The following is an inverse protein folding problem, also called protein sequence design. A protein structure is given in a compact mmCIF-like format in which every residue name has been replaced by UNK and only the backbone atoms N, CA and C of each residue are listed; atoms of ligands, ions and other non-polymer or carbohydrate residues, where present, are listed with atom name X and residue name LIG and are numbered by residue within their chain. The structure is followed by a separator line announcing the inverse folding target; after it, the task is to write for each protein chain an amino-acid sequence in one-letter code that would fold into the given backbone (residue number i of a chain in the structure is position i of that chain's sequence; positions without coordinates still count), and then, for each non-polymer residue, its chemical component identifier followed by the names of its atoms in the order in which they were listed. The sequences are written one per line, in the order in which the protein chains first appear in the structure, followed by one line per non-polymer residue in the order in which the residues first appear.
data_IF_655842509573
#
_entry.id   IF_655842509573
#
_cell.length_a   1.000
_cell.length_b   1.000
_cell.length_c   1.000
_cell.angle_alpha   90.00
_cell.angle_beta   90.00
_cell.angle_gamma   90.00
#
_symmetry.space_group_name_H-M   'P 1'
#
loop_
_entity.id
_entity.type
_entity.pdbx_description
1 polymer ?
#
# COMPACT_ATOMS: atom_id res chain seq x y z
N UNK A 1 12.24 -52.80 -23.07
CA UNK A 1 11.00 -52.14 -23.14
C UNK A 1 10.10 -51.99 -22.08
N UNK A 2 10.28 -51.23 -21.11
CA UNK A 2 9.17 -51.01 -20.28
C UNK A 2 8.88 -49.52 -20.04
N UNK A 3 8.23 -48.70 -20.81
CA UNK A 3 7.89 -47.61 -20.89
C UNK A 3 7.08 -47.45 -19.56
N UNK A 4 7.72 -46.83 -18.25
CA UNK A 4 6.22 -45.93 -17.51
C UNK A 4 6.62 -44.58 -17.45
N UNK A 5 6.63 -43.58 -18.22
CA UNK A 5 6.84 -42.30 -17.46
C UNK A 5 5.40 -41.35 -16.67
N UNK A 6 4.81 -41.75 -15.68
CA UNK A 6 3.81 -41.77 -15.03
C UNK A 6 3.87 -41.57 -13.54
N UNK A 7 5.01 -41.52 -12.95
CA UNK A 7 5.58 -41.95 -11.26
C UNK A 7 6.19 -40.14 -11.52
N UNK A 8 6.03 -39.54 -12.41
CA UNK A 8 7.35 -38.16 -11.53
C UNK A 8 6.22 -36.82 -11.64
N UNK A 9 4.80 -36.73 -11.67
CA UNK A 9 4.21 -35.90 -11.46
C UNK A 9 3.85 -36.08 -10.29
N UNK A 10 3.76 -36.68 -8.77
CA UNK A 10 3.77 -37.10 -7.52
C UNK A 10 4.97 -36.25 -6.85
N UNK A 11 6.52 -36.44 -7.47
CA UNK A 11 7.44 -35.94 -7.14
C UNK A 11 7.58 -34.61 -6.66
N UNK A 12 7.08 -33.51 -8.14
CA UNK A 12 7.04 -32.20 -8.00
C UNK A 12 6.06 -31.84 -6.79
N UNK A 13 5.24 -32.33 -6.61
CA UNK A 13 4.21 -32.45 -4.84
C UNK A 13 4.76 -32.24 -4.07
N UNK A 14 5.89 -33.17 -4.07
CA UNK A 14 7.22 -33.07 -2.46
C UNK A 14 8.20 -32.28 -2.42
N UNK A 15 8.20 -32.01 -3.53
CA UNK A 15 9.57 -30.13 -3.27
C UNK A 15 8.14 -29.68 -2.51
N UNK A 16 8.29 -29.28 -0.92
CA UNK A 16 7.61 -28.50 -0.77
C UNK A 16 7.91 -26.81 -0.27
N UNK A 17 8.23 -26.52 -1.57
CA UNK A 17 8.43 -24.82 -2.18
C UNK A 17 7.11 -24.22 -3.01
N UNK A 18 5.96 -24.91 -3.63
CA UNK A 18 5.34 -24.08 -4.09
C UNK A 18 4.12 -23.34 -3.27
N UNK A 19 3.91 -24.41 -2.29
CA UNK A 19 3.08 -23.95 -1.08
C UNK A 19 3.83 -22.70 -0.44
N UNK A 20 4.88 -22.70 -0.26
CA UNK A 20 5.57 -21.36 0.12
C UNK A 20 5.11 -20.18 -0.30
N UNK A 21 5.47 -20.24 -2.27
CA UNK A 21 5.17 -19.19 -2.99
C UNK A 21 3.94 -18.63 -3.15
N UNK A 22 3.14 -19.18 -3.27
CA UNK A 22 1.61 -18.93 -2.99
C UNK A 22 1.53 -18.52 -1.33
N UNK A 23 1.96 -18.58 -0.24
CA UNK A 23 1.62 -17.83 0.93
C UNK A 23 1.97 -16.67 1.08
N UNK A 24 3.80 -16.64 0.23
CA UNK A 24 4.51 -15.23 0.35
C UNK A 24 3.68 -14.72 -0.61
N UNK A 25 3.13 -15.11 -1.79
CA UNK A 25 1.90 -14.58 -3.03
C UNK A 25 0.73 -14.09 -2.19
N UNK A 26 0.00 -14.74 -1.33
CA UNK A 26 -1.40 -14.02 -0.70
C UNK A 26 -1.08 -13.09 0.52
N UNK A 27 1.01 -13.16 0.98
CA UNK A 27 0.82 -11.90 1.79
C UNK A 27 1.00 -10.53 1.00
N UNK A 28 1.32 -10.91 -0.26
CA UNK A 28 1.99 -9.59 -0.56
C UNK A 28 0.05 -8.83 -1.09
N UNK A 29 -0.92 -9.83 -1.90
CA UNK A 29 -2.23 -9.39 -2.14
C UNK A 29 -2.65 -8.58 -0.56
N UNK A 30 -2.32 -9.18 0.21
CA UNK A 30 -3.15 -8.80 1.39
C UNK A 30 -2.84 -7.38 1.91
N UNK A 31 -1.36 -7.48 1.79
CA UNK A 31 -0.77 -5.95 1.90
C UNK A 31 -1.08 -4.79 1.24
N UNK A 32 -1.53 -5.47 -0.39
CA UNK A 32 -1.57 -4.17 -1.42
C UNK A 32 -2.80 -3.53 -0.49
N UNK A 33 -3.77 -4.62 -0.25
CA UNK A 33 -5.17 -4.35 0.26
C UNK A 33 -4.94 -3.00 1.14
N UNK A 34 -3.99 -3.69 2.00
CA UNK A 34 -3.83 -2.72 3.31
C UNK A 34 -3.56 -0.77 2.83
N UNK A 35 -2.47 -0.99 2.02
CA UNK A 35 -1.88 -0.22 1.52
C UNK A 35 -2.80 0.98 0.74
N UNK A 36 -3.86 0.08 -0.13
CA UNK A 36 -4.74 0.86 -0.58
C UNK A 36 -5.96 1.22 0.05
N UNK A 37 -6.37 0.81 0.47
CA UNK A 37 -7.59 1.10 2.30
C UNK A 37 -6.76 2.49 2.75
N UNK A 38 -5.88 2.11 3.19
CA UNK A 38 -5.19 3.50 3.64
C UNK A 38 -4.53 4.66 3.07
N UNK A 39 -4.52 4.46 1.74
CA UNK A 39 -4.95 5.67 0.64
C UNK A 39 -6.07 6.04 0.02
N UNK A 40 -7.38 5.56 -0.46
CA UNK A 40 -8.52 5.59 -0.03
C UNK A 40 -9.15 6.85 0.64
N UNK A 41 -8.60 6.50 2.37
CA UNK A 41 -9.42 7.64 3.20
C UNK A 41 -8.57 8.82 3.19
N UNK A 42 -7.62 9.01 2.43
CA UNK A 42 -6.54 10.30 2.45
C UNK A 42 -7.31 11.03 0.86
N UNK A 43 -8.09 10.64 0.07
CA UNK A 43 -8.16 11.02 -1.41
C UNK A 43 -9.61 11.34 -0.93
N UNK A 44 -10.47 10.64 -0.15
CA UNK A 44 -11.90 11.06 0.53
C UNK A 44 -11.63 12.15 1.56
N UNK A 45 -10.85 12.20 2.69
CA UNK A 45 -10.79 13.37 3.34
C UNK A 45 -10.25 14.70 2.12
N UNK A 46 -9.45 14.69 1.78
CA UNK A 46 -8.69 15.47 0.62
C UNK A 46 -10.15 16.16 0.18
N UNK A 47 -11.10 15.84 -0.66
CA UNK A 47 -12.24 15.71 -1.63
C UNK A 47 -13.24 16.39 -0.48
N UNK A 48 -13.15 16.06 0.24
CA UNK A 48 -13.58 16.96 1.82
C UNK A 48 -13.56 18.07 2.25
N UNK A 49 -12.24 17.94 2.04
CA UNK A 49 -11.89 19.75 2.32
C UNK A 49 -11.60 20.31 1.36
N UNK A 50 -11.92 19.90 -0.09
CA UNK A 50 -11.61 20.94 -1.38
C UNK A 50 -13.39 21.10 -1.65
N UNK A 51 -14.06 20.36 -1.15
CA UNK A 51 -15.72 20.87 -0.83
C UNK A 51 -15.54 22.17 -0.22
N UNK A 52 -14.83 21.93 1.01
CA UNK A 52 -15.24 22.69 1.89
C UNK A 52 -14.27 24.36 1.52
N UNK A 53 -14.03 24.53 0.44
CA UNK A 53 -13.64 25.99 -0.27
C UNK A 53 -11.88 25.74 0.44
N UNK A 54 -11.22 25.19 0.54
CA UNK A 54 -9.85 25.08 1.40
C UNK A 54 -8.69 25.54 0.24
N UNK A 55 -7.98 26.28 0.45
CA UNK A 55 -6.91 26.43 -0.54
C UNK A 55 -6.01 24.71 -0.55
N UNK A 56 -5.50 24.88 -1.50
CA UNK A 56 -5.20 23.37 -1.58
C UNK A 56 -3.83 22.94 -0.92
N UNK A 57 -2.90 24.06 -0.67
CA UNK A 57 -1.64 23.69 -0.03
C UNK A 57 -2.16 23.23 1.12
N UNK A 58 -3.20 24.29 2.34
CA UNK A 58 -3.54 24.17 3.70
C UNK A 58 -4.55 22.97 3.24
N UNK A 59 -4.77 22.50 2.50
CA UNK A 59 -5.95 21.20 2.76
C UNK A 59 -4.90 19.93 2.53
N UNK A 60 -3.50 20.09 1.59
CA UNK A 60 -2.71 18.64 1.27
C UNK A 60 -2.01 18.62 3.00
N UNK A 61 -1.57 19.71 3.59
CA UNK A 61 -0.96 19.53 5.00
C UNK A 61 -1.90 19.30 5.63
N UNK A 62 -2.95 20.04 6.23
CA UNK A 62 -4.12 19.18 7.18
C UNK A 62 -4.75 17.73 6.50
N UNK A 63 -4.43 17.01 5.48
CA UNK A 63 -5.02 15.53 5.09
C UNK A 63 -3.46 14.86 5.79
N UNK A 64 -2.21 15.50 4.87
CA UNK A 64 -0.99 14.63 5.82
C UNK A 64 -1.05 14.77 6.64
N UNK A 65 -1.23 15.25 8.01
CA UNK A 65 -0.85 15.17 9.54
C UNK A 65 -2.07 14.29 10.07
N UNK A 66 -3.23 14.48 9.26
CA UNK A 66 -4.39 13.65 9.26
C UNK A 66 -4.06 12.12 9.77
N UNK A 67 -3.21 11.88 8.35
CA UNK A 67 -3.14 10.24 7.93
C UNK A 67 -1.95 9.86 8.45
N UNK A 68 -1.06 10.39 8.98
CA UNK A 68 0.07 9.82 10.20
C UNK A 68 -0.81 9.03 11.32
N UNK A 69 -2.00 9.33 11.59
CA UNK A 69 -2.69 8.56 12.96
C UNK A 69 -2.70 7.73 12.55
N UNK A 70 -3.63 7.28 11.44
CA UNK A 70 -3.77 5.92 10.64
C UNK A 70 -3.27 4.86 10.37
N UNK A 71 -2.25 5.78 9.37
CA UNK A 71 -0.88 4.49 9.16
C UNK A 71 0.19 4.00 10.20
N UNK A 72 0.16 4.61 11.11
CA UNK A 72 1.32 4.35 12.54
C UNK A 72 0.22 3.60 12.98
N UNK A 73 -1.16 3.61 13.21
CA UNK A 73 -2.10 2.42 14.28
C UNK A 73 -2.15 1.51 13.25
N UNK A 74 -2.22 1.30 11.84
CA UNK A 74 -2.59 -0.02 11.31
C UNK A 74 -0.87 -0.72 11.08
N UNK A 75 0.32 0.05 11.02
CA UNK A 75 1.27 -0.55 11.15
C UNK A 75 1.86 -0.97 12.17
N UNK A 76 1.84 -0.20 13.53
CA UNK A 76 1.96 -0.48 15.14
C UNK A 76 1.01 -2.28 14.99
N UNK A 77 -0.31 -1.67 14.81
CA UNK A 77 -1.10 -3.10 15.20
C UNK A 77 -0.57 -4.27 14.59
N UNK A 78 -0.72 -3.88 13.10
CA UNK A 78 -0.01 -5.65 12.16
C UNK A 78 1.01 -6.18 12.69
N UNK A 79 2.32 -5.11 12.51
CA UNK A 79 3.34 -5.63 13.55
C UNK A 79 3.32 -6.33 14.86
N UNK A 80 2.78 -5.79 15.69
CA UNK A 80 2.17 -6.43 17.00
C UNK A 80 1.50 -7.38 17.01
N UNK A 81 0.95 -7.70 15.97
CA UNK A 81 -0.34 -9.08 15.96
C UNK A 81 0.74 -10.18 15.39
N UNK A 82 1.84 -9.51 14.64
CA UNK A 82 2.52 -10.46 13.80
C UNK A 82 4.06 -11.26 14.25
N UNK A 83 4.23 -10.16 15.44
CA UNK A 83 5.76 -10.10 16.41
C UNK A 83 5.88 -12.13 16.42
N UNK A 84 5.11 -12.39 16.98
CA UNK A 84 4.77 -14.06 17.58
C UNK A 84 4.82 -14.72 16.55
N UNK A 85 4.29 -15.03 15.31
CA UNK A 85 4.28 -15.82 14.03
C UNK A 85 5.36 -15.20 13.58
N UNK A 86 6.28 -14.26 13.23
CA UNK A 86 7.34 -14.24 13.03
C UNK A 86 8.56 -14.67 13.64
N UNK A 87 8.40 -14.66 14.67
CA UNK A 87 9.24 -15.48 15.56
C UNK A 87 9.53 -17.08 15.87
N UNK A 88 8.35 -17.67 14.75
CA UNK A 88 8.05 -18.93 15.03
C UNK A 88 8.03 -19.42 16.79
N UNK A 89 7.46 -18.15 17.82
CA UNK A 89 6.79 -19.01 18.50
C UNK A 89 5.69 -19.78 18.86
N UNK A 90 5.78 -21.35 19.01
CA UNK A 90 4.93 -21.33 19.23
C UNK A 90 4.88 -22.37 20.83
N UNK A 91 4.32 -21.19 21.21
CA UNK A 91 3.85 -21.23 22.94
C UNK A 91 2.90 -22.68 22.96
N UNK A 92 3.00 -23.61 22.98
CA UNK A 92 2.39 -24.52 23.46
C UNK A 92 1.90 -24.50 24.82
N UNK A 93 0.82 -24.24 25.24
CA UNK A 93 0.28 -23.69 26.42
C UNK A 93 -0.19 -24.91 27.54
N UNK A 94 -0.20 -26.11 26.27
CA UNK A 94 -0.47 -27.37 27.09
C UNK A 94 0.35 -27.88 27.78
N UNK A 95 1.65 -27.66 27.35
CA UNK A 95 3.09 -28.65 27.79
C UNK A 95 4.32 -27.67 27.88
N UNK A 96 4.26 -26.49 28.33
CA UNK A 96 4.92 -25.60 28.69
C UNK A 96 6.78 -25.80 28.16
N UNK A 97 6.30 -26.42 26.72
CA UNK A 97 7.60 -26.34 25.96
C UNK A 97 7.64 -25.14 24.74
N UNK A 98 8.63 -24.64 24.97
CA UNK A 98 8.91 -24.04 23.60
C UNK A 98 9.86 -24.17 22.49
N UNK A 99 9.19 -25.17 21.71
CA UNK A 99 8.86 -25.93 20.72
C UNK A 99 9.20 -24.91 19.58
N UNK A 100 10.17 -24.64 18.99
CA UNK A 100 10.77 -23.92 17.84
C UNK A 100 10.69 -25.18 16.39
N UNK A 101 9.74 -24.75 15.52
CA UNK A 101 9.66 -25.31 13.89
C UNK A 101 9.14 -26.25 13.64
N UNK A 102 7.43 -26.36 14.75
CA UNK A 102 6.55 -27.18 14.26
C UNK A 102 6.53 -26.44 12.03
N UNK A 103 6.06 -28.03 11.74
CA UNK A 103 6.62 -27.94 10.22
C UNK A 103 5.00 -27.02 9.42
N UNK A 104 4.32 -26.99 10.70
CA UNK A 104 2.78 -25.94 10.19
C UNK A 104 3.51 -24.76 10.35
N UNK A 105 3.96 -24.13 11.30
CA UNK A 105 4.31 -22.93 11.48
C UNK A 105 5.12 -22.28 10.54
N UNK A 106 5.78 -22.93 9.67
CA UNK A 106 6.80 -22.82 8.66
C UNK A 106 5.25 -21.74 7.89
N UNK A 107 4.75 -22.06 7.33
CA UNK A 107 4.04 -21.60 6.44
C UNK A 107 2.98 -20.46 6.79
N UNK A 108 2.79 -19.85 7.76
CA UNK A 108 2.01 -18.98 8.57
C UNK A 108 3.18 -17.84 9.22
N UNK A 109 4.38 -18.40 9.28
CA UNK A 109 5.47 -17.38 9.30
C UNK A 109 6.06 -16.73 8.17
N UNK A 110 5.75 -17.24 7.02
CA UNK A 110 6.29 -16.90 5.67
C UNK A 110 5.42 -15.65 5.48
N UNK A 111 4.16 -15.90 5.45
CA UNK A 111 2.82 -15.20 5.14
C UNK A 111 3.06 -13.93 6.04
N UNK A 112 3.03 -14.45 7.45
CA UNK A 112 3.19 -13.18 8.41
C UNK A 112 4.53 -12.40 8.66
N UNK A 113 5.88 -13.11 7.92
CA UNK A 113 7.00 -11.99 7.67
C UNK A 113 6.62 -11.67 6.10
N UNK A 114 6.37 -11.69 4.96
CA UNK A 114 6.19 -11.55 3.94
C UNK A 114 4.99 -9.96 4.08
N UNK A 115 4.01 -10.07 4.93
CA UNK A 115 3.04 -8.71 5.35
C UNK A 115 4.01 -7.79 6.75
N UNK A 116 4.76 -8.37 7.41
CA UNK A 116 5.34 -7.34 8.40
C UNK A 116 6.43 -6.51 7.64
N UNK A 117 7.30 -7.42 7.38
CA UNK A 117 8.48 -7.06 5.96
C UNK A 117 8.16 -5.32 5.13
N UNK A 118 6.82 -6.36 4.68
CA UNK A 118 6.69 -5.10 3.15
C UNK A 118 6.20 -3.73 3.70
N UNK A 119 4.96 -4.31 4.94
CA UNK A 119 4.54 -3.06 5.73
C UNK A 119 5.49 -2.20 6.06
N UNK A 120 6.34 -2.68 6.64
CA UNK A 120 7.72 -2.06 7.69
C UNK A 120 8.23 -1.13 6.57
N UNK A 121 8.23 -1.59 4.96
CA UNK A 121 9.40 -1.08 3.69
C UNK A 121 8.14 0.05 3.40
N UNK A 122 6.94 -0.50 3.03
CA UNK A 122 5.91 0.53 2.44
C UNK A 122 5.74 1.47 3.37
N UNK A 123 5.10 1.43 4.50
CA UNK A 123 4.86 2.50 5.34
C UNK A 123 5.38 3.78 5.31
N UNK A 124 7.35 3.97 5.53
CA UNK A 124 7.72 5.12 4.91
C UNK A 124 7.97 5.20 3.48
N UNK A 125 7.74 4.51 2.47
CA UNK A 125 7.69 4.46 1.41
C UNK A 125 6.67 5.44 0.69
N UNK A 126 4.95 5.45 1.50
CA UNK A 126 4.06 5.61 1.65
C UNK A 126 3.55 7.00 1.93
N UNK A 127 4.41 7.18 3.19
CA UNK A 127 4.45 8.62 4.20
C UNK A 127 5.46 9.82 3.64
N UNK A 128 6.54 9.47 2.63
CA UNK A 128 6.83 10.05 1.91
C UNK A 128 5.95 10.28 -0.11
N UNK A 129 5.56 9.39 -0.31
CA UNK A 129 4.60 9.03 -1.55
C UNK A 129 3.78 10.26 -1.40
N UNK A 130 2.89 9.80 -0.46
CA UNK A 130 1.66 10.97 0.30
C UNK A 130 2.37 12.52 -0.23
N UNK A 131 2.99 13.10 0.41
CA UNK A 131 3.18 14.79 0.36
C UNK A 131 3.75 14.89 -0.82
N UNK A 132 4.53 13.72 -1.50
CA UNK A 132 4.59 14.23 -3.09
C UNK A 132 3.77 14.06 -4.28
N UNK A 133 2.62 12.93 -3.83
CA UNK A 133 1.37 12.83 -5.02
C UNK A 133 0.37 14.32 -4.89
N UNK A 134 0.56 14.79 -3.24
CA UNK A 134 -0.07 15.71 -3.13
C UNK A 134 0.06 17.26 -4.38
N UNK A 135 1.10 17.20 -3.62
CA UNK A 135 2.58 18.55 -4.26
C UNK A 135 2.32 18.50 -6.02
N UNK A 136 2.68 17.11 -6.37
CA UNK A 136 2.31 17.18 -7.92
C UNK A 136 1.33 16.62 -8.28
N UNK A 137 0.01 16.41 -8.04
CA UNK A 137 -1.18 16.41 -8.95
C UNK A 137 -2.05 18.13 -8.05
N UNK A 138 -1.29 19.21 -7.51
CA UNK A 138 -1.95 20.01 -7.91
C UNK A 138 -1.54 21.05 -8.07
N UNK A 139 0.71 20.85 -9.11
CA UNK A 139 1.12 21.72 -9.93
C UNK A 139 0.43 21.59 -11.24
N UNK A 140 -0.34 19.94 -11.53
CA UNK A 140 -0.92 20.01 -12.76
C UNK A 140 -2.23 20.58 -13.01
N UNK A 141 -2.89 20.72 -11.66
CA UNK A 141 -4.45 21.21 -11.69
C UNK A 141 -4.39 22.59 -12.05
N UNK A 142 -3.18 23.56 -11.37
CA UNK A 142 -3.09 24.72 -10.87
C UNK A 142 -2.56 25.70 -12.59
N UNK A 143 -1.42 24.36 -13.22
CA UNK A 143 -1.44 24.73 -14.40
C UNK A 143 -2.21 24.54 -15.64
N UNK A 144 -3.14 23.78 -15.42
CA UNK A 144 -4.53 23.21 -16.30
C UNK A 144 -5.31 24.71 -16.15
N UNK A 145 -5.63 25.23 -15.40
CA UNK A 145 -6.33 26.62 -14.80
C UNK A 145 -5.53 27.84 -15.09
N UNK A 146 -4.52 27.67 -15.46
CA UNK A 146 -3.81 29.05 -15.76
C UNK A 146 -3.99 28.70 -17.37
N UNK A 147 -3.44 27.61 -18.24
CA UNK A 147 -3.50 27.91 -19.63
C UNK A 147 -5.07 27.89 -19.69
N UNK A 148 -6.54 27.60 -19.12
CA UNK A 148 -7.79 27.88 -19.05
C UNK A 148 -8.07 29.76 -18.87
N UNK A 149 -7.34 30.17 -18.66
CA UNK A 149 -7.46 31.94 -18.20
C UNK A 149 -6.55 32.48 -19.11
N UNK A 150 -5.82 31.95 -19.94
CA UNK A 150 -4.96 32.56 -21.13
C UNK A 150 -5.57 32.32 -22.46
N UNK A 151 -6.12 31.13 -22.43
CA UNK A 151 -7.08 31.16 -23.61
C UNK A 151 -8.13 32.35 -23.77
N UNK A 152 -9.06 32.55 -22.51
CA UNK A 152 -9.81 33.41 -22.50
C UNK A 152 -9.63 34.70 -22.94
N UNK A 153 -8.36 35.04 -22.07
CA UNK A 153 -8.23 36.47 -22.22
C UNK A 153 -7.51 36.74 -23.71
N UNK A 154 -6.77 35.94 -24.06
CA UNK A 154 -6.33 35.78 -25.55
C UNK A 154 -7.51 35.94 -26.80
N UNK A 155 -8.78 35.63 -26.72
CA UNK A 155 -10.11 35.11 -26.97
C UNK A 155 -10.57 36.93 -26.84
N UNK A 156 -10.55 37.44 -25.79
CA UNK A 156 -11.12 38.67 -25.84
C UNK A 156 -10.59 39.90 -25.82
N UNK A 157 -9.08 40.28 -26.20
CA UNK A 157 -8.12 41.14 -26.67
C UNK A 157 -7.90 41.14 -28.35
N UNK A 158 -8.30 40.40 -29.38
CA UNK A 158 -8.56 40.83 -29.96
C UNK A 158 -9.84 41.60 -30.66
N UNK A 159 -10.71 41.96 -30.53
CA UNK A 159 -11.49 42.68 -31.40
C UNK A 159 -11.17 44.34 -31.27
N UNK A 160 -9.77 44.63 -30.13
CA UNK A 160 -9.93 45.97 -30.06
C UNK A 160 -8.65 46.85 -31.23
N UNK A 161 -8.13 45.97 -31.71
CA UNK A 161 -6.88 46.42 -32.63
C UNK A 161 -7.32 46.25 -34.44
N UNK A 162 -8.24 46.61 -34.18
CA UNK A 162 -9.58 46.27 -35.94
C UNK A 162 -9.72 47.52 -36.37
N UNK A 163 -9.76 48.29 -35.37
CA UNK A 163 -10.68 49.55 -35.63
C UNK A 163 -9.41 51.15 -34.90
N UNK A 164 -8.78 51.33 -35.93
CA UNK A 164 -7.74 52.29 -36.33
C UNK A 164 -7.30 52.43 -38.00
#
# INVERSE_FOLDING_TARGET
MSFQPWASSSDFMLKGQPFGVVMSGVGVIALAGIVVNNNIVLIDTFNGLRKQGMMVREAAIRTGVQRLRPVMLTTITTVLGLIPMVFQLNIDLTHQSLSVGAPSAQWWTQLSTAIAGGLTFATPLTLILTPCLLVLGYRRKERKQLEGLHQETSSKVSPIHSVE
#
